data_IF_079712628781
#
_entry.id   IF_079712628781
#
_cell.length_a   1.000
_cell.length_b   1.000
_cell.length_c   1.000
_cell.angle_alpha   90.00
_cell.angle_beta   90.00
_cell.angle_gamma   90.00
#
_symmetry.space_group_name_H-M   'P 1'
#
loop_
_entity.id
_entity.type
_entity.pdbx_description
1 polymer ?
#
# COMPACT_ATOMS: atom_id res chain seq x y z
N UNK A 1 -30.65 -66.25 2.67
CA UNK A 1 -30.18 -65.15 1.41
C UNK A 1 -28.84 -64.93 1.77
N UNK A 2 -27.87 -65.33 1.58
CA UNK A 2 -27.42 -65.66 0.19
C UNK A 2 -26.88 -64.98 -0.60
N UNK A 3 -25.04 -64.40 -0.30
CA UNK A 3 -24.26 -64.22 -1.79
C UNK A 3 -22.88 -64.48 -1.34
N UNK A 4 -21.77 -64.94 -1.67
CA UNK A 4 -20.36 -64.72 -1.71
C UNK A 4 -19.73 -64.05 -1.77
N UNK A 5 -18.51 -64.22 -1.43
CA UNK A 5 -17.48 -63.59 -1.19
C UNK A 5 -16.71 -63.59 -2.62
N UNK A 6 -15.84 -62.55 -2.91
CA UNK A 6 -14.45 -62.82 -3.21
C UNK A 6 -13.18 -61.79 -3.20
N UNK A 7 -12.04 -62.07 -2.48
CA UNK A 7 -11.10 -62.10 -2.50
C UNK A 7 -9.82 -61.67 -4.02
N UNK A 8 -9.32 -60.83 -4.36
CA UNK A 8 -8.38 -60.34 -5.76
C UNK A 8 -7.44 -59.77 -4.86
N UNK A 9 -6.37 -61.11 -4.40
CA UNK A 9 -4.63 -60.35 -4.25
C UNK A 9 -4.02 -60.23 -6.15
N UNK A 10 -2.76 -59.22 -5.84
CA UNK A 10 -2.12 -59.14 -7.05
C UNK A 10 -2.11 -58.25 -8.08
N UNK A 11 -0.87 -57.04 -8.16
CA UNK A 11 -0.02 -57.26 -7.95
C UNK A 11 0.88 -55.54 -7.97
N UNK A 12 2.21 -56.43 -7.56
CA UNK A 12 3.24 -55.01 -7.73
C UNK A 12 3.90 -55.03 -9.04
N UNK A 13 3.53 -53.63 -9.86
CA UNK A 13 4.71 -53.91 -10.76
C UNK A 13 5.58 -52.36 -10.62
N UNK A 14 6.74 -52.34 -9.96
CA UNK A 14 7.73 -51.35 -10.34
C UNK A 14 7.94 -51.71 -12.39
N UNK A 15 9.01 -50.77 -12.66
CA UNK A 15 9.80 -50.03 -13.81
C UNK A 15 8.53 -48.95 -14.60
N UNK A 16 8.92 -47.98 -14.84
CA UNK A 16 10.19 -47.32 -15.69
C UNK A 16 10.37 -46.49 -15.29
N UNK A 17 12.11 -46.41 -14.70
CA UNK A 17 12.77 -44.92 -14.98
C UNK A 17 12.92 -44.39 -15.94
N UNK A 18 12.53 -43.31 -16.40
CA UNK A 18 12.83 -42.10 -17.25
C UNK A 18 13.13 -41.16 -16.87
N UNK A 19 14.94 -41.24 -16.19
CA UNK A 19 15.62 -39.96 -15.85
C UNK A 19 15.14 -38.79 -16.82
N UNK A 20 14.31 -37.66 -16.52
CA UNK A 20 14.65 -36.44 -17.23
C UNK A 20 14.62 -35.69 -15.78
N UNK A 21 15.72 -35.32 -15.65
CA UNK A 21 16.54 -33.95 -15.11
C UNK A 21 15.73 -32.98 -14.15
N UNK A 22 15.86 -32.97 -13.20
CA UNK A 22 15.25 -32.13 -11.81
C UNK A 22 15.35 -30.61 -12.07
N UNK A 23 14.55 -30.13 -12.69
CA UNK A 23 14.32 -28.94 -13.15
C UNK A 23 13.00 -28.49 -12.11
N UNK A 24 13.40 -28.14 -10.79
CA UNK A 24 11.89 -27.89 -10.97
C UNK A 24 11.42 -26.59 -11.52
N UNK A 25 10.21 -27.18 -12.48
CA UNK A 25 9.78 -25.67 -12.98
C UNK A 25 9.23 -24.62 -11.82
N UNK A 26 9.91 -23.53 -12.01
CA UNK A 26 9.42 -22.82 -11.30
C UNK A 26 8.12 -22.19 -11.55
N UNK A 27 7.43 -22.85 -11.06
CA UNK A 27 5.79 -22.90 -11.39
C UNK A 27 5.86 -21.24 -10.64
N UNK A 28 5.59 -20.70 -11.88
CA UNK A 28 4.73 -19.37 -11.72
C UNK A 28 3.74 -18.75 -10.98
N UNK A 29 4.58 -18.55 -9.65
CA UNK A 29 3.45 -17.99 -8.48
C UNK A 29 1.87 -17.48 -8.50
N UNK A 30 1.60 -17.09 -9.89
CA UNK A 30 0.45 -16.17 -10.48
C UNK A 30 -0.42 -16.66 -11.56
N UNK A 31 0.06 -18.24 -11.52
CA UNK A 31 -0.97 -19.01 -12.09
C UNK A 31 -2.33 -19.67 -11.30
N UNK A 32 -3.22 -19.64 -12.38
CA UNK A 32 -4.10 -20.11 -11.12
C UNK A 32 -4.02 -21.10 -10.10
N UNK A 33 -4.54 -20.81 -9.09
CA UNK A 33 -4.17 -22.24 -7.99
C UNK A 33 -4.56 -23.75 -8.66
N UNK A 34 -3.85 -24.68 -8.16
CA UNK A 34 -4.18 -25.97 -8.88
C UNK A 34 -5.17 -26.50 -7.68
N UNK A 35 -5.96 -27.34 -8.15
CA UNK A 35 -7.40 -28.02 -7.40
C UNK A 35 -6.94 -28.34 -6.41
N UNK A 36 -5.61 -29.03 -5.95
CA UNK A 36 -5.21 -29.23 -5.19
C UNK A 36 -5.27 -27.91 -3.63
N UNK A 37 -4.66 -26.94 -4.40
CA UNK A 37 -4.51 -25.74 -3.62
C UNK A 37 -5.35 -25.04 -3.29
N UNK A 38 -6.45 -25.03 -3.95
CA UNK A 38 -7.80 -24.60 -3.94
C UNK A 38 -7.89 -25.20 -2.31
N UNK A 39 -8.35 -26.66 -2.48
CA UNK A 39 -8.43 -27.50 -1.81
C UNK A 39 -8.33 -27.29 -0.33
N UNK A 40 -6.73 -27.51 -0.10
CA UNK A 40 -6.33 -26.97 0.96
C UNK A 40 -6.42 -26.05 1.65
N UNK A 41 -6.59 -24.47 0.56
CA UNK A 41 -6.97 -22.89 1.28
C UNK A 41 -8.64 -23.57 1.64
N UNK A 42 -9.54 -23.94 1.33
CA UNK A 42 -10.49 -23.78 2.27
C UNK A 42 -10.97 -24.80 2.89
N UNK A 43 -10.02 -25.71 3.47
CA UNK A 43 -9.68 -26.14 4.31
C UNK A 43 -9.15 -26.03 5.88
N UNK A 44 -8.02 -25.56 5.20
CA UNK A 44 -7.43 -24.44 5.81
C UNK A 44 -8.53 -23.18 6.68
N UNK A 45 -8.75 -22.49 5.36
CA UNK A 45 -9.64 -21.38 5.73
C UNK A 45 -10.92 -21.29 6.48
N UNK A 46 -11.69 -22.96 6.79
CA UNK A 46 -12.94 -23.59 7.58
C UNK A 46 -12.48 -23.61 8.90
N UNK A 47 -11.37 -23.76 8.95
CA UNK A 47 -10.35 -23.72 10.70
C UNK A 47 -10.64 -22.75 10.98
N UNK A 48 -9.47 -21.74 10.50
CA UNK A 48 -9.43 -20.11 11.02
C UNK A 48 -10.70 -19.00 10.59
N UNK A 49 -11.91 -19.72 9.84
CA UNK A 49 -12.80 -18.86 9.86
C UNK A 49 -14.00 -19.30 11.16
N UNK A 50 -13.69 -20.51 12.00
CA UNK A 50 -14.25 -20.65 13.52
C UNK A 50 -13.62 -19.97 14.66
N UNK A 51 -12.28 -19.80 14.41
CA UNK A 51 -12.11 -19.02 15.56
C UNK A 51 -11.14 -17.94 15.20
N UNK A 52 -12.10 -16.98 14.50
CA UNK A 52 -11.48 -15.77 13.70
C UNK A 52 -11.23 -14.82 14.84
N UNK A 53 -11.58 -14.89 16.07
CA UNK A 53 -11.27 -13.88 16.50
C UNK A 53 -10.03 -14.02 17.46
N UNK A 54 -10.06 -15.24 17.80
CA UNK A 54 -8.63 -15.80 18.41
C UNK A 54 -7.04 -15.72 17.91
N UNK A 55 -7.38 -16.32 16.36
CA UNK A 55 -6.92 -15.66 15.04
C UNK A 55 -6.37 -14.65 15.07
N UNK A 56 -7.25 -13.99 14.88
CA UNK A 56 -6.96 -12.34 14.88
C UNK A 56 -5.92 -11.16 15.74
N UNK A 57 -6.34 -12.20 17.04
CA UNK A 57 -5.51 -11.04 18.15
C UNK A 57 -4.12 -11.63 18.12
N UNK A 58 -4.01 -12.97 17.59
CA UNK A 58 -2.59 -13.46 17.30
C UNK A 58 -2.10 -12.86 16.28
N UNK A 59 -2.71 -12.99 15.33
CA UNK A 59 -1.88 -12.44 13.75
C UNK A 59 -2.06 -11.19 13.50
N UNK A 60 -2.74 -10.13 14.31
CA UNK A 60 -2.53 -8.42 14.06
C UNK A 60 -1.36 -8.12 14.56
N UNK A 61 -1.43 -8.28 16.01
CA UNK A 61 0.46 -8.15 16.63
C UNK A 61 1.45 -8.50 15.12
N UNK A 62 1.67 -9.57 14.94
CA UNK A 62 2.20 -10.17 14.02
C UNK A 62 2.45 -9.36 12.57
N UNK A 63 1.63 -8.46 12.24
CA UNK A 63 1.09 -7.88 10.79
C UNK A 63 1.80 -6.47 11.15
N UNK A 64 1.13 -6.12 12.34
CA UNK A 64 1.77 -4.69 13.03
C UNK A 64 2.56 -4.26 13.42
N UNK A 65 3.20 -5.10 14.22
CA UNK A 65 4.92 -5.22 14.49
C UNK A 65 5.93 -5.59 13.67
N UNK A 66 5.65 -5.86 12.29
CA UNK A 66 6.36 -6.45 11.26
C UNK A 66 6.61 -4.75 10.72
N UNK A 67 5.11 -3.63 10.56
CA UNK A 67 5.19 -2.45 10.69
C UNK A 67 5.47 -1.09 11.58
N UNK A 68 5.29 -1.63 12.72
CA UNK A 68 4.97 -0.71 13.95
C UNK A 68 6.14 -0.24 15.29
N UNK A 69 6.97 -1.42 14.69
CA UNK A 69 7.96 -1.28 16.18
C UNK A 69 9.05 0.04 16.15
N UNK A 70 8.38 1.05 15.41
CA UNK A 70 9.39 2.41 15.03
C UNK A 70 8.30 3.36 15.85
N UNK A 71 7.26 3.25 16.57
CA UNK A 71 6.38 4.24 16.98
C UNK A 71 6.16 3.93 18.20
N UNK A 72 7.35 5.02 18.99
CA UNK A 72 6.93 5.12 20.34
C UNK A 72 5.87 5.24 21.18
N UNK A 73 5.82 4.87 22.60
CA UNK A 73 4.76 4.61 23.43
C UNK A 73 4.81 6.12 23.91
N UNK A 74 3.18 6.20 24.41
CA UNK A 74 2.96 7.07 25.64
C UNK A 74 3.36 8.55 25.92
N UNK A 75 3.38 9.33 25.63
CA UNK A 75 2.96 10.95 25.80
C UNK A 75 2.33 12.05 25.09
N UNK A 76 2.35 11.76 23.50
CA UNK A 76 1.94 12.97 22.85
C UNK A 76 0.49 13.09 22.59
N UNK A 77 -0.39 11.89 22.18
CA UNK A 77 -1.68 12.14 22.01
C UNK A 77 -2.98 13.20 21.82
N UNK A 78 -2.38 13.64 23.35
CA UNK A 78 -3.56 14.92 23.42
C UNK A 78 -3.26 16.09 22.90
N UNK A 79 -1.71 16.45 22.29
CA UNK A 79 -1.64 17.77 21.78
C UNK A 79 -1.95 17.18 20.07
N UNK A 80 -1.99 15.76 19.74
CA UNK A 80 -1.95 15.45 18.11
C UNK A 80 -3.80 15.58 17.98
N UNK A 81 -4.82 15.80 19.07
CA UNK A 81 -6.10 15.68 18.34
C UNK A 81 -6.30 16.75 17.80
N UNK A 82 -6.00 17.90 18.01
CA UNK A 82 -6.84 19.47 17.51
C UNK A 82 -6.03 19.54 16.71
N UNK A 83 -5.08 18.89 16.01
CA UNK A 83 -4.43 19.11 14.71
C UNK A 83 -5.06 18.63 13.18
N UNK A 84 -5.59 17.25 13.91
CA UNK A 84 -6.10 16.52 12.99
C UNK A 84 -7.40 16.86 12.65
N UNK A 85 -7.91 17.99 13.32
CA UNK A 85 -9.91 18.46 12.98
C UNK A 85 -9.44 19.83 12.54
N UNK A 86 -8.29 20.10 12.06
CA UNK A 86 -8.00 21.47 11.13
C UNK A 86 -8.73 21.23 9.69
N UNK A 87 -9.11 22.09 9.13
CA UNK A 87 -9.67 21.87 7.70
C UNK A 87 -8.34 22.33 7.00
N UNK A 88 -8.70 21.89 5.79
CA UNK A 88 -7.21 22.11 4.31
C UNK A 88 -7.10 23.75 4.51
N UNK A 89 -8.34 24.87 4.44
CA UNK A 89 -7.67 26.15 4.26
C UNK A 89 -7.41 26.45 5.87
N UNK A 90 -7.35 25.98 7.05
CA UNK A 90 -6.88 26.52 8.71
C UNK A 90 -5.36 25.99 8.48
N UNK A 91 -4.49 25.36 7.60
CA UNK A 91 -3.65 25.25 7.86
C UNK A 91 -2.76 25.70 6.57
N UNK A 92 -1.67 26.84 7.15
CA UNK A 92 -0.73 27.60 6.78
C UNK A 92 0.27 26.53 5.90
N UNK A 93 -0.20 26.47 4.56
CA UNK A 93 0.65 25.53 3.54
C UNK A 93 1.79 25.74 3.22
N UNK A 94 2.20 27.22 2.89
CA UNK A 94 3.05 28.06 2.57
C UNK A 94 4.37 27.77 3.95
N UNK A 95 3.65 28.80 4.78
CA UNK A 95 4.67 28.53 6.18
C UNK A 95 5.24 27.04 6.31
N UNK A 96 4.04 26.14 6.08
CA UNK A 96 4.77 24.66 6.35
C UNK A 96 5.93 24.33 5.28
N UNK A 97 5.72 24.70 3.93
CA UNK A 97 6.98 24.56 2.83
C UNK A 97 8.22 25.56 2.94
N UNK A 98 7.96 26.70 3.36
CA UNK A 98 9.16 27.50 3.95
C UNK A 98 10.17 27.17 4.61
N UNK A 99 9.45 26.78 5.61
CA UNK A 99 9.95 26.16 6.69
C UNK A 99 10.82 25.10 7.27
N UNK A 100 10.47 24.09 5.77
CA UNK A 100 10.50 22.78 5.47
C UNK A 100 9.98 21.76 6.56
N UNK A 101 8.74 22.12 6.93
CA UNK A 101 7.99 21.56 7.91
C UNK A 101 7.11 20.43 7.75
N UNK A 102 6.95 20.13 5.96
CA UNK A 102 5.91 19.15 5.28
C UNK A 102 6.50 17.48 5.77
N UNK A 103 7.64 17.53 6.05
CA UNK A 103 8.35 16.33 6.57
C UNK A 103 7.88 15.73 8.03
N UNK A 104 7.51 17.13 8.62
CA UNK A 104 7.35 16.86 10.36
C UNK A 104 5.89 16.42 10.32
N UNK A 105 4.82 17.12 9.41
CA UNK A 105 3.24 16.85 9.29
C UNK A 105 2.86 15.42 9.53
N UNK A 106 1.88 15.18 9.49
CA UNK A 106 1.27 13.80 9.81
C UNK A 106 0.70 13.40 8.38
N UNK A 107 0.17 12.19 8.04
CA UNK A 107 -0.52 11.31 7.08
C UNK A 107 -1.55 12.31 6.69
N UNK A 108 -2.57 12.20 8.03
CA UNK A 108 -3.87 12.82 7.98
C UNK A 108 -3.77 13.94 7.28
N UNK A 109 -2.67 14.98 7.85
CA UNK A 109 -2.74 16.37 7.43
C UNK A 109 -2.12 16.74 6.00
N UNK A 110 -1.24 15.34 5.53
CA UNK A 110 -0.85 15.46 3.97
C UNK A 110 -1.89 15.05 3.34
N UNK A 111 -2.78 14.43 3.88
CA UNK A 111 -3.94 13.81 2.95
C UNK A 111 -5.19 14.87 2.36
N UNK A 112 -5.26 15.85 3.56
CA UNK A 112 -5.84 16.99 3.46
C UNK A 112 -5.47 17.76 2.13
N UNK A 113 -3.86 18.05 2.05
CA UNK A 113 -3.13 18.57 0.51
C UNK A 113 -3.81 17.91 -0.71
N UNK A 114 -3.27 16.39 -0.46
CA UNK A 114 -3.29 15.30 -1.45
C UNK A 114 -5.14 15.48 -1.92
N UNK A 115 -6.34 15.31 -1.20
CA UNK A 115 -7.32 15.48 -1.61
C UNK A 115 -7.95 16.74 -2.19
N UNK A 116 -7.45 17.74 -1.83
CA UNK A 116 -7.68 19.11 -2.00
C UNK A 116 -6.86 19.40 -3.43
N UNK A 117 -5.97 18.92 -3.92
CA UNK A 117 -4.92 19.14 -5.26
C UNK A 117 -5.13 17.74 -5.79
N UNK A 118 -6.01 17.13 -5.60
CA UNK A 118 -6.38 15.76 -6.45
C UNK A 118 -4.88 15.02 -7.06
N UNK A 119 -3.94 15.02 -6.00
CA UNK A 119 -2.68 14.68 -6.64
C UNK A 119 -2.77 12.80 -6.54
N UNK A 120 -3.73 11.86 -6.57
CA UNK A 120 -3.70 10.85 -6.88
C UNK A 120 -3.01 10.05 -6.16
N UNK A 121 -2.13 10.29 -4.96
CA UNK A 121 -0.81 9.70 -3.96
C UNK A 121 -1.34 9.14 -2.61
N UNK A 122 -1.63 8.01 -2.76
CA UNK A 122 -2.62 7.52 -1.21
C UNK A 122 -1.46 6.42 -0.81
N UNK A 123 -0.34 6.31 -0.99
CA UNK A 123 0.62 5.42 -0.73
C UNK A 123 1.26 5.42 0.40
N UNK A 124 2.70 5.93 0.55
CA UNK A 124 3.86 6.24 1.79
C UNK A 124 3.68 7.52 2.02
N UNK A 125 4.23 7.97 3.45
CA UNK A 125 4.07 8.73 3.90
C UNK A 125 5.22 9.71 3.35
N UNK A 126 6.46 9.10 2.69
CA UNK A 126 7.67 10.10 2.17
C UNK A 126 7.23 10.13 0.55
N UNK A 127 6.22 9.24 0.15
CA UNK A 127 5.80 10.16 -1.30
C UNK A 127 4.56 11.02 -1.44
N UNK A 128 3.50 10.80 -0.10
CA UNK A 128 2.65 11.70 -0.12
C UNK A 128 3.32 13.16 0.36
N UNK A 129 4.63 13.42 0.66
CA UNK A 129 5.42 14.37 1.31
C UNK A 129 6.10 15.29 -0.32
N UNK A 130 6.68 13.81 -0.79
CA UNK A 130 7.33 14.20 -2.04
C UNK A 130 6.14 15.03 -3.22
N UNK A 131 4.86 14.02 -3.40
CA UNK A 131 3.89 14.74 -3.99
C UNK A 131 3.22 16.18 -3.88
N UNK A 132 3.06 16.35 -2.43
CA UNK A 132 2.95 17.74 -1.87
C UNK A 132 3.94 18.53 -2.73
N UNK A 133 5.46 18.46 -1.67
CA UNK A 133 6.67 19.21 -2.54
C UNK A 133 7.15 19.49 -3.89
N UNK A 134 6.30 18.50 -4.65
CA UNK A 134 6.41 18.90 -6.14
C UNK A 134 5.16 19.66 -6.49
N UNK A 135 4.27 19.38 -5.98
CA UNK A 135 2.96 20.61 -6.51
C UNK A 135 2.65 21.65 -6.39
N UNK A 136 3.58 21.92 -4.98
CA UNK A 136 3.86 23.26 -4.43
C UNK A 136 4.85 24.65 -5.28
N UNK A 137 6.28 23.52 -5.00
CA UNK A 137 7.62 24.13 -6.66
C UNK A 137 7.19 23.93 -7.91
N UNK A 138 5.84 23.00 -8.48
CA UNK A 138 5.40 23.33 -9.85
C UNK A 138 4.27 24.73 -9.78
N UNK A 139 3.45 24.96 -8.94
CA UNK A 139 2.63 26.00 -8.79
C UNK A 139 3.73 27.41 -9.16
N UNK A 140 4.43 27.64 -8.19
CA UNK A 140 5.38 28.60 -7.97
C UNK A 140 6.26 28.92 -9.16
N UNK A 141 6.64 28.01 -10.04
CA UNK A 141 7.29 27.93 -11.26
C UNK A 141 6.53 28.21 -12.28
N UNK A 142 4.81 28.16 -12.19
CA UNK A 142 4.47 28.39 -13.14
C UNK A 142 3.52 29.82 -12.84
N UNK A 143 3.84 30.76 -11.80
CA UNK A 143 3.40 32.40 -11.46
C UNK A 143 4.94 32.54 -11.78
N UNK A 144 6.33 32.03 -11.72
CA UNK A 144 6.82 32.95 -12.25
C UNK A 144 6.95 33.17 -13.78
N UNK A 145 6.70 32.22 -14.37
CA UNK A 145 6.42 31.81 -16.07
C UNK A 145 5.50 33.40 -16.44
N UNK A 146 4.59 33.19 -15.78
CA UNK A 146 3.34 34.17 -16.12
C UNK A 146 3.73 35.62 -16.20
N UNK A 147 4.63 36.08 -14.76
CA UNK A 147 5.41 36.80 -14.66
C UNK A 147 6.15 37.77 -15.61
N UNK A 148 6.91 36.88 -16.90
CA UNK A 148 7.82 36.55 -17.61
C UNK A 148 7.15 37.42 -18.69
N UNK A 149 6.15 36.27 -18.84
CA UNK A 149 5.01 36.91 -20.21
C UNK A 149 4.84 38.05 -20.08
N UNK A 150 3.93 38.61 -19.18
CA UNK A 150 3.34 40.01 -19.18
C UNK A 150 4.20 40.93 -19.05
N UNK A 151 5.78 40.94 -19.10
CA UNK A 151 7.14 42.03 -19.18
C UNK A 151 7.65 42.01 -20.46
N UNK A 152 6.79 40.79 -21.10
CA UNK A 152 7.35 40.92 -22.82
C UNK A 152 6.15 41.79 -23.48
N UNK A 153 4.85 41.97 -23.43
CA UNK A 153 4.22 42.48 -24.05
C UNK A 153 4.21 44.12 -23.95
N UNK A 154 4.25 44.49 -23.02
CA UNK A 154 4.72 45.96 -22.40
C UNK A 154 5.99 46.92 -23.08
N UNK A 155 7.06 45.98 -23.36
CA UNK A 155 7.89 46.40 -24.42
C UNK A 155 7.96 46.64 -25.82
N UNK A 156 6.65 45.94 -26.03
CA UNK A 156 6.06 46.19 -27.65
C UNK A 156 5.63 46.72 -28.06
N UNK A 157 4.44 47.45 -26.80
CA UNK A 157 3.55 48.86 -26.62
C UNK A 157 4.56 50.45 -27.12
N UNK A 158 5.54 50.18 -26.61
CA UNK A 158 6.15 51.46 -26.77
C UNK A 158 6.86 51.83 -28.20
N UNK A 159 7.26 50.84 -28.87
CA UNK A 159 7.81 51.05 -30.39
C UNK A 159 6.71 51.26 -31.73
N UNK A 160 5.58 51.07 -31.59
CA UNK A 160 4.71 51.51 -32.35
C UNK A 160 3.90 52.65 -32.26
#
# INVERSE_FOLDING_TARGET
MGCSQSKHKVQTQQTRQDDHNGQECEIDKRLPLDDRQVFKLKQSWKGIRRNMEDTGMEMFPKICDRQYMSLGTGTSQQKRQGEAEKTYEEINWDELFENNLIEKQTVATLDKYIEHHKLGVYHYKAEKTQAVKRNIATMLIALDKEQIQSDEEDDLAIRA
#
